data_IF_753372425806
#
_entry.id   IF_753372425806
#
_cell.length_a   1.000
_cell.length_b   1.000
_cell.length_c   1.000
_cell.angle_alpha   90.00
_cell.angle_beta   90.00
_cell.angle_gamma   90.00
#
_symmetry.space_group_name_H-M   'P 1'
#
loop_
_entity.id
_entity.type
_entity.pdbx_description
1 polymer ?
#
# COMPACT_ATOMS: atom_id res chain seq x y z
N UNK A 1 5.34 -34.22 -13.31
CA UNK A 1 4.95 -32.77 -13.84
C UNK A 1 3.74 -32.14 -12.44
N UNK A 2 2.63 -32.57 -11.94
CA UNK A 2 2.28 -32.13 -10.94
C UNK A 2 2.94 -31.54 -9.83
N UNK A 3 4.19 -32.24 -9.37
CA UNK A 3 5.08 -31.99 -8.36
C UNK A 3 5.84 -30.02 -8.88
N UNK A 4 5.65 -29.81 -10.29
CA UNK A 4 6.36 -28.88 -11.06
C UNK A 4 5.40 -27.53 -10.84
N UNK A 5 4.52 -27.88 -10.90
CA UNK A 5 3.03 -26.76 -10.99
C UNK A 5 2.42 -26.70 -9.52
N UNK A 6 2.71 -27.74 -8.66
CA UNK A 6 2.74 -27.00 -7.00
C UNK A 6 3.99 -26.40 -6.68
N UNK A 7 5.14 -26.77 -7.28
CA UNK A 7 6.05 -25.73 -6.74
C UNK A 7 5.64 -24.48 -7.10
N UNK A 8 5.59 -24.34 -8.82
CA UNK A 8 5.15 -23.07 -9.33
C UNK A 8 4.52 -22.37 -8.57
N UNK A 9 3.16 -23.14 -7.78
CA UNK A 9 2.19 -22.09 -7.36
C UNK A 9 2.44 -21.65 -5.84
N UNK A 10 3.15 -22.63 -5.05
CA UNK A 10 3.81 -22.75 -3.92
C UNK A 10 5.01 -20.99 -3.81
N UNK A 11 5.81 -20.72 -4.78
CA UNK A 11 6.25 -19.83 -5.04
C UNK A 11 5.96 -18.28 -5.37
N UNK A 12 5.06 -18.52 -6.28
CA UNK A 12 3.85 -17.73 -6.60
C UNK A 12 3.15 -17.28 -5.44
N UNK A 13 2.85 -17.70 -4.63
CA UNK A 13 2.24 -17.33 -3.32
C UNK A 13 3.02 -16.32 -2.42
N UNK A 14 4.21 -17.63 -2.12
CA UNK A 14 4.87 -16.80 -1.70
C UNK A 14 5.57 -15.22 -1.67
N UNK A 15 6.06 -14.99 -2.87
CA UNK A 15 6.21 -13.88 -3.86
C UNK A 15 5.02 -12.84 -3.50
N UNK A 16 4.02 -13.63 -3.75
CA UNK A 16 2.85 -12.33 -3.81
C UNK A 16 2.46 -11.80 -2.51
N UNK A 17 2.73 -13.05 -1.42
CA UNK A 17 2.96 -12.15 0.18
C UNK A 17 3.51 -11.21 0.82
N UNK A 18 5.29 -11.67 0.40
CA UNK A 18 6.04 -10.89 1.01
C UNK A 18 6.62 -9.62 -0.47
N UNK A 19 5.92 -9.51 -1.52
CA UNK A 19 5.92 -8.39 -2.41
C UNK A 19 6.31 -6.76 -1.94
N UNK A 20 5.25 -6.66 -0.79
CA UNK A 20 5.39 -5.65 0.15
C UNK A 20 6.65 -5.43 0.46
N UNK A 21 7.12 -6.23 1.22
CA UNK A 21 7.94 -6.47 2.55
C UNK A 21 9.26 -6.14 1.50
N UNK A 22 9.17 -7.28 0.94
CA UNK A 22 11.15 -7.48 -0.21
C UNK A 22 11.18 -6.09 -0.81
N UNK A 23 9.91 -5.68 -1.52
CA UNK A 23 10.61 -3.94 -1.98
C UNK A 23 10.32 -2.64 -1.26
N UNK A 24 10.03 -2.93 0.03
CA UNK A 24 9.99 -1.71 0.74
C UNK A 24 11.02 -1.26 1.38
N UNK A 25 12.64 -1.93 1.00
CA UNK A 25 13.69 -1.01 1.40
C UNK A 25 14.28 -0.87 2.50
N UNK A 26 12.91 -1.24 3.81
CA UNK A 26 13.05 -1.40 5.34
C UNK A 26 14.36 -1.97 5.92
N UNK A 27 14.95 -2.23 6.33
CA UNK A 27 15.99 -3.02 7.25
C UNK A 27 15.09 -3.93 8.33
N UNK A 28 13.82 -3.33 9.04
CA UNK A 28 13.20 -3.60 10.20
C UNK A 28 11.61 -3.73 10.08
N UNK A 29 10.94 -3.92 10.32
CA UNK A 29 9.39 -3.90 10.44
C UNK A 29 8.64 -4.45 11.71
N UNK A 30 8.60 -2.95 12.48
CA UNK A 30 7.71 -3.27 13.35
C UNK A 30 6.17 -3.49 13.31
N UNK A 31 5.86 -3.99 14.13
CA UNK A 31 4.36 -4.57 13.95
C UNK A 31 3.49 -4.63 15.92
N UNK A 32 2.29 -4.35 15.77
CA UNK A 32 1.62 -4.78 16.75
C UNK A 32 1.92 -6.22 17.17
N UNK A 33 2.02 -6.19 18.57
CA UNK A 33 1.81 -7.85 19.12
C UNK A 33 1.00 -8.64 18.67
N UNK A 34 0.97 -10.02 17.96
CA UNK A 34 -0.05 -10.87 17.94
C UNK A 34 -0.72 -10.15 15.85
N UNK A 35 0.16 -9.65 15.60
CA UNK A 35 0.00 -9.08 14.24
C UNK A 35 0.22 -10.43 13.19
N UNK A 36 -0.07 -10.95 12.55
CA UNK A 36 0.18 -12.15 11.96
C UNK A 36 0.37 -12.05 10.12
N UNK A 37 -0.25 -11.11 9.70
CA UNK A 37 -0.95 -10.44 8.28
C UNK A 37 -0.46 -9.03 8.27
N UNK A 38 0.15 -8.56 6.87
CA UNK A 38 0.84 -7.36 6.68
C UNK A 38 -0.63 -6.50 6.78
N UNK A 39 -2.01 -7.06 5.92
CA UNK A 39 -3.08 -6.99 5.77
C UNK A 39 -4.29 -6.11 6.36
N UNK A 40 -3.51 -7.11 8.20
CA UNK A 40 -4.53 -7.22 8.90
C UNK A 40 -3.90 -6.28 10.31
N UNK A 41 -3.01 -5.24 9.96
CA UNK A 41 -2.76 -3.85 11.05
C UNK A 41 -2.97 -3.53 12.09
N UNK A 42 -2.86 -3.63 13.60
CA UNK A 42 -3.78 -3.27 14.48
C UNK A 42 -3.00 -2.00 14.69
N UNK A 43 -3.18 -0.79 14.53
CA UNK A 43 -3.29 0.26 14.58
C UNK A 43 -2.52 1.15 16.23
N UNK A 44 -1.38 1.60 16.52
CA UNK A 44 -0.54 2.23 17.76
C UNK A 44 0.04 3.43 17.64
N UNK A 45 -0.30 4.19 18.82
CA UNK A 45 0.08 5.37 18.84
C UNK A 45 1.60 5.80 17.85
N UNK A 46 1.14 6.85 17.78
CA UNK A 46 3.22 7.61 16.71
C UNK A 46 3.94 7.55 18.61
N UNK A 47 3.66 7.61 19.89
CA UNK A 47 4.41 7.71 20.90
C UNK A 47 5.65 6.55 20.56
N UNK A 48 4.68 5.22 20.43
CA UNK A 48 5.75 4.39 20.04
C UNK A 48 7.25 4.43 18.48
N UNK A 49 6.69 5.05 18.15
CA UNK A 49 7.32 5.79 16.90
C UNK A 49 9.25 6.21 17.34
N UNK A 50 8.40 7.46 18.15
CA UNK A 50 9.27 8.56 18.90
C UNK A 50 10.64 7.56 20.02
N UNK A 51 9.87 6.68 20.40
CA UNK A 51 10.44 5.53 21.01
C UNK A 51 11.48 4.79 20.19
N UNK A 52 11.37 4.38 19.42
CA UNK A 52 12.26 3.70 18.64
C UNK A 52 13.30 4.68 17.55
N UNK A 53 12.37 5.52 17.01
CA UNK A 53 13.68 6.86 16.79
C UNK A 53 14.62 7.26 17.39
N UNK A 54 14.86 7.06 19.02
CA UNK A 54 15.46 7.25 19.59
C UNK A 54 16.70 6.28 19.92
N UNK A 55 16.48 5.23 19.61
CA UNK A 55 17.10 3.68 19.67
C UNK A 55 18.47 4.53 19.20
N UNK A 56 19.80 3.98 19.83
CA UNK A 56 20.94 4.42 18.99
C UNK A 56 21.45 3.07 17.93
N UNK A 57 21.75 3.66 16.90
CA UNK A 57 21.75 3.22 15.72
C UNK A 57 20.48 2.80 14.61
N UNK A 58 18.98 3.16 14.77
CA UNK A 58 18.16 3.52 14.24
C UNK A 58 18.56 4.74 13.36
N UNK A 59 18.56 4.35 12.13
CA UNK A 59 18.91 5.77 11.05
C UNK A 59 17.25 6.78 10.99
N UNK A 60 16.55 5.66 10.47
CA UNK A 60 15.19 6.53 10.23
C UNK A 60 14.24 5.86 10.80
N UNK A 61 13.10 6.32 10.78
CA UNK A 61 11.43 5.85 11.34
C UNK A 61 10.39 6.19 10.42
N UNK A 62 9.95 5.78 9.71
CA UNK A 62 8.99 5.58 8.63
C UNK A 62 7.71 5.26 9.20
N UNK A 63 6.28 6.13 8.97
CA UNK A 63 5.06 5.73 8.92
C UNK A 63 4.70 5.02 7.84
N UNK A 64 4.28 3.36 8.25
CA UNK A 64 3.42 3.09 7.21
C UNK A 64 2.02 2.78 7.57
N UNK A 65 1.15 2.53 6.27
CA UNK A 65 -0.54 2.33 6.74
C UNK A 65 -0.45 1.05 5.74
N UNK A 66 -0.85 0.07 6.01
CA UNK A 66 -1.22 -1.28 4.81
C UNK A 66 -2.74 -1.92 5.53
N UNK A 67 -3.78 -2.20 4.71
CA UNK A 67 -5.01 -2.27 5.22
C UNK A 67 -6.12 -2.08 4.24
N UNK A 68 -7.15 -3.14 4.18
CA UNK A 68 -8.27 -2.58 3.13
C UNK A 68 -8.90 -1.64 2.71
N UNK A 69 -9.22 -1.43 1.50
CA UNK A 69 -10.15 -0.48 1.54
C UNK A 69 -11.74 -0.90 0.48
N UNK A 70 -12.47 0.04 -0.10
CA UNK A 70 -13.57 -0.22 -0.58
C UNK A 70 -13.67 0.96 -1.62
N UNK A 71 -13.29 0.00 -3.27
CA UNK A 71 -12.80 0.87 -4.57
C UNK A 71 -14.05 1.11 -5.24
N UNK A 72 -14.92 2.31 -5.49
CA UNK A 72 -16.30 2.16 -5.83
C UNK A 72 -15.77 2.80 -7.62
N UNK A 73 -16.58 1.69 -8.65
CA UNK A 73 -16.14 1.56 -9.87
C UNK A 73 -16.97 3.08 -10.56
N UNK A 74 -16.73 3.19 -12.02
CA UNK A 74 -17.35 4.53 -12.78
C UNK A 74 -18.86 3.78 -12.86
N UNK A 75 -19.07 2.48 -13.47
CA UNK A 75 -19.86 1.80 -12.90
C UNK A 75 -20.87 1.43 -11.66
N UNK A 76 -20.59 2.20 -10.45
CA UNK A 76 -21.03 1.87 -9.42
C UNK A 76 -20.60 0.79 -8.38
N UNK A 77 -20.43 -0.57 -9.18
CA UNK A 77 -20.08 -1.45 -8.51
C UNK A 77 -18.46 -1.52 -7.66
N UNK A 78 -18.73 -1.87 -5.95
CA UNK A 78 -17.41 -2.07 -5.25
C UNK A 78 -16.60 -2.98 -5.61
N UNK A 79 -15.34 -2.67 -5.38
CA UNK A 79 -13.78 -3.76 -5.48
C UNK A 79 -13.06 -3.26 -4.64
N UNK A 80 -12.91 -4.60 -3.94
CA UNK A 80 -11.90 -4.76 -2.63
C UNK A 80 -10.26 -4.35 -2.84
N UNK A 81 -9.75 -3.50 -2.14
CA UNK A 81 -8.51 -2.92 -2.71
C UNK A 81 -7.22 -2.85 -1.32
N UNK A 82 -5.90 -3.01 -1.39
CA UNK A 82 -5.32 -3.06 -0.21
C UNK A 82 -4.53 -1.47 -0.68
N UNK A 83 -4.91 -0.98 0.60
CA UNK A 83 -4.19 0.73 0.37
C UNK A 83 -2.99 0.60 1.35
N UNK A 84 -2.47 1.31 0.56
CA UNK A 84 -0.53 1.02 1.03
C UNK A 84 -0.47 2.64 0.50
N UNK A 85 -0.28 3.75 2.14
CA UNK A 85 0.27 4.74 3.00
C UNK A 85 1.53 4.96 3.04
N UNK A 86 2.53 5.58 2.68
CA UNK A 86 3.71 5.38 3.04
C UNK A 86 4.10 7.00 2.97
N UNK A 87 5.63 7.40 3.51
CA UNK A 87 6.27 9.18 3.46
C UNK A 87 6.76 9.08 2.18
N UNK A 88 6.13 10.69 1.89
CA UNK A 88 7.09 10.54 0.03
C UNK A 88 8.12 11.56 0.46
N UNK A 89 8.75 11.99 1.84
CA UNK A 89 9.85 12.41 2.17
C UNK A 89 10.98 11.37 2.02
N UNK A 90 10.31 10.07 2.59
CA UNK A 90 11.59 8.82 2.64
C UNK A 90 10.66 7.52 2.50
N UNK A 91 10.20 7.46 1.05
CA UNK A 91 9.57 6.53 0.24
C UNK A 91 9.77 4.96 0.67
N UNK A 92 10.18 4.58 1.88
CA UNK A 92 10.17 3.58 2.50
C UNK A 92 8.35 2.74 2.52
N UNK A 93 8.09 1.57 2.05
CA UNK A 93 7.32 1.17 1.42
C UNK A 93 6.20 1.84 0.07
N UNK A 94 6.82 2.13 -0.41
CA UNK A 94 6.08 2.50 -1.38
C UNK A 94 5.88 2.13 -3.26
N UNK A 95 5.52 2.63 -3.80
CA UNK A 95 5.21 2.16 -5.23
C UNK A 95 6.47 2.08 -6.12
N UNK A 96 7.08 0.80 -6.59
CA UNK A 96 7.99 0.23 -7.31
C UNK A 96 7.37 0.12 -9.10
N UNK A 97 8.79 0.29 -10.08
CA UNK A 97 7.74 0.15 -11.39
C UNK A 97 7.17 0.76 -11.77
N UNK A 98 7.12 2.16 -11.29
CA UNK A 98 6.25 2.90 -11.87
C UNK A 98 6.39 3.12 -13.43
N UNK A 99 5.22 3.50 -14.45
CA UNK A 99 5.60 3.16 -15.37
C UNK A 99 4.81 4.25 -16.32
N UNK A 100 4.13 4.29 -15.67
CA UNK A 100 3.57 6.37 -15.70
C UNK A 100 3.48 7.30 -15.07
N UNK A 101 3.46 8.36 -14.59
CA UNK A 101 3.47 9.62 -13.74
C UNK A 101 4.48 9.74 -13.25
N UNK A 102 4.37 10.42 -12.02
CA UNK A 102 5.69 10.55 -11.03
C UNK A 102 5.61 9.94 -9.39
N UNK A 103 5.96 9.63 -9.16
CA UNK A 103 6.24 9.42 -7.29
C UNK A 103 5.75 11.00 -6.64
N UNK A 104 6.35 11.95 -7.20
CA UNK A 104 6.41 13.76 -6.69
C UNK A 104 4.49 13.65 -6.69
N UNK A 105 3.97 12.93 -7.88
CA UNK A 105 2.54 13.32 -8.18
C UNK A 105 1.48 13.25 -7.20
N UNK A 106 1.92 12.12 -6.33
CA UNK A 106 1.11 11.75 -5.35
C UNK A 106 1.16 12.53 -4.20
N UNK A 107 2.32 13.97 -4.39
CA UNK A 107 2.24 14.98 -3.10
C UNK A 107 0.76 15.76 -3.63
N UNK A 108 -0.18 15.57 -4.56
CA UNK A 108 -1.48 16.01 -4.61
C UNK A 108 -2.03 15.59 -3.88
N UNK A 109 -3.26 16.26 -3.15
CA UNK A 109 -4.21 15.80 -2.45
C UNK A 109 -4.71 14.61 -2.73
N UNK A 110 -5.37 13.60 -2.51
CA UNK A 110 -5.97 12.51 -2.55
C UNK A 110 -5.23 12.07 -4.33
N UNK A 111 -4.18 11.78 -4.13
CA UNK A 111 -3.72 11.17 -5.43
C UNK A 111 -3.34 9.28 -4.68
N UNK A 112 -3.56 8.83 -6.21
CA UNK A 112 -3.51 7.56 -5.74
C UNK A 112 -2.55 6.71 -7.24
N UNK A 113 -1.36 5.88 -6.76
CA UNK A 113 -1.08 5.12 -8.13
C UNK A 113 -2.16 3.66 -8.06
N UNK A 114 -2.41 2.84 -9.46
CA UNK A 114 -2.41 1.64 -9.07
C UNK A 114 -1.77 0.92 -10.16
N UNK A 115 -1.33 -0.37 -10.00
CA UNK A 115 -0.70 -1.42 -10.46
C UNK A 115 -1.53 -1.30 -12.39
N UNK A 116 -0.97 -1.28 -13.35
CA UNK A 116 -1.55 -2.08 -15.01
C UNK A 116 -2.11 -2.76 -14.85
N UNK A 117 -1.84 -4.07 -13.70
CA UNK A 117 -2.42 -5.20 -14.03
C UNK A 117 -4.06 -4.91 -13.74
N UNK A 118 -4.29 -4.10 -12.87
CA UNK A 118 -5.34 -4.08 -12.46
C UNK A 118 -6.65 -3.23 -12.80
N UNK A 119 -5.92 -2.43 -13.86
CA UNK A 119 -6.80 -1.17 -14.57
C UNK A 119 -8.09 -1.55 -14.85
N UNK A 120 -8.44 -2.61 -15.25
CA UNK A 120 -9.55 -3.26 -15.93
C UNK A 120 -10.49 -3.45 -14.91
N UNK A 121 -10.20 -4.16 -13.88
CA UNK A 121 -10.41 -4.73 -13.03
C UNK A 121 -10.99 -3.55 -11.64
N UNK A 122 -10.32 -2.39 -12.06
CA UNK A 122 -10.58 -1.16 -11.06
C UNK A 122 -12.07 0.05 -11.68
N UNK A 123 -11.75 -0.37 -13.09
CA UNK A 123 -12.54 0.45 -14.06
C UNK A 123 -11.56 1.73 -14.84
N UNK A 124 -10.19 1.51 -14.35
CA UNK A 124 -9.49 2.98 -15.04
C UNK A 124 -9.13 2.75 -16.16
N UNK A 125 -9.61 3.81 -16.57
CA UNK A 125 -9.23 3.85 -18.16
C UNK A 125 -8.22 5.14 -18.53
N UNK A 126 -7.46 5.95 -17.85
CA UNK A 126 -6.58 6.50 -17.99
C UNK A 126 -6.07 7.12 -16.64
N UNK A 127 -5.20 7.96 -17.19
CA UNK A 127 -4.15 9.12 -15.93
C UNK A 127 -5.15 10.06 -15.91
N UNK A 128 -5.68 10.82 -15.03
CA UNK A 128 -6.29 11.74 -14.14
C UNK A 128 -7.84 11.52 -13.74
N UNK A 129 -8.35 10.14 -13.80
CA UNK A 129 -9.20 9.60 -13.64
C UNK A 129 -9.93 9.63 -12.32
N UNK A 130 -10.74 10.29 -11.71
CA UNK A 130 -11.13 10.76 -10.81
C UNK A 130 -12.27 9.05 -10.06
N UNK A 131 -12.00 8.80 -9.27
CA UNK A 131 -13.11 7.74 -7.82
C UNK A 131 -13.20 7.61 -6.77
N UNK A 132 -13.67 6.56 -6.25
CA UNK A 132 -14.29 7.05 -5.14
C UNK A 132 -13.16 5.83 -4.16
N UNK A 133 -12.84 6.39 -2.96
CA UNK A 133 -12.08 5.02 -1.88
C UNK A 133 -13.06 5.45 -0.59
N UNK A 134 -13.34 4.63 -0.04
CA UNK A 134 -14.23 4.93 0.96
C UNK A 134 -14.71 6.12 1.50
N UNK A 135 -16.13 6.33 0.02
CA UNK A 135 -16.61 7.31 0.05
C UNK A 135 -15.48 8.53 -0.36
N UNK A 136 -14.61 8.88 -0.35
CA UNK A 136 -14.36 9.99 -0.45
C UNK A 136 -13.54 9.91 -2.17
N UNK A 137 -13.79 11.06 -2.66
CA UNK A 137 -12.89 11.07 -3.56
C UNK A 137 -11.34 10.54 -4.03
N UNK A 138 -10.63 10.09 -4.83
CA UNK A 138 -9.41 10.03 -5.41
C UNK A 138 -8.79 10.08 -6.66
N UNK A 139 -7.67 10.44 -7.16
CA UNK A 139 -7.41 11.04 -8.32
C UNK A 139 -6.44 9.63 -8.86
N UNK A 140 -6.14 8.83 -9.83
CA UNK A 140 -5.18 8.21 -10.43
C UNK A 140 -4.07 9.37 -10.89
N UNK A 141 -2.89 9.37 -10.55
CA UNK A 141 -1.71 9.80 -10.61
C UNK A 141 -0.47 9.48 -11.48
N UNK A 142 -0.84 8.07 -11.53
CA UNK A 142 0.31 7.55 -11.98
C UNK A 142 0.35 5.68 -11.81
N UNK A 143 0.86 4.51 -12.50
CA UNK A 143 0.78 3.50 -12.54
C UNK A 143 2.33 2.58 -12.25
N UNK A 144 1.95 2.00 -11.66
CA UNK A 144 3.03 0.79 -11.42
C UNK A 144 3.22 -0.79 -12.17
N UNK A 145 3.99 -1.38 -12.18
CA UNK A 145 3.49 -2.56 -12.98
C UNK A 145 4.05 -3.84 -12.42
N UNK A 146 3.12 -4.97 -12.02
CA UNK A 146 4.01 -6.41 -11.66
C UNK A 146 3.68 -6.72 -10.24
N UNK A 147 3.20 -5.57 -9.54
CA UNK A 147 3.08 -5.38 -8.11
C UNK A 147 1.58 -6.49 -8.00
N UNK A 148 1.73 -7.21 -6.87
CA UNK A 148 0.96 -8.92 -6.78
C UNK A 148 0.32 -8.47 -5.11
N UNK A 149 -1.00 -8.77 -4.74
CA UNK A 149 -0.89 -8.99 -3.36
C UNK A 149 -1.55 -10.55 -3.21
N UNK A 150 -1.19 -11.42 -2.32
CA UNK A 150 -1.83 -12.71 -2.03
C UNK A 150 -3.10 -12.66 -2.21
N UNK A 151 -3.95 -11.12 -1.47
CA UNK A 151 -5.54 -11.37 -1.28
C UNK A 151 -6.11 -10.87 -2.83
N UNK A 152 -5.67 -11.18 -4.18
CA UNK A 152 -5.70 -10.45 -5.01
C UNK A 152 -6.18 -9.16 -4.98
N UNK A 153 -6.66 -8.64 -3.90
CA UNK A 153 -6.87 -6.96 -4.09
C UNK A 153 -5.84 -6.30 -4.56
N UNK A 154 -6.08 -5.46 -5.25
CA UNK A 154 -5.09 -4.44 -5.78
C UNK A 154 -5.04 -3.55 -5.16
N UNK A 155 -3.32 -3.26 -5.20
CA UNK A 155 -2.59 -2.29 -4.40
C UNK A 155 -2.66 -1.19 -5.02
N UNK A 156 -3.26 -0.23 -4.22
CA UNK A 156 -3.18 1.33 -3.71
C UNK A 156 -2.36 1.94 -3.20
N UNK A 157 -1.52 2.55 -3.76
CA UNK A 157 -0.49 3.39 -2.96
C UNK A 157 -1.12 4.95 -3.32
N UNK A 158 -0.71 5.40 -1.88
CA UNK A 158 -0.99 6.97 -1.70
C UNK A 158 -0.37 7.82 -0.69
N UNK A 159 -0.10 8.69 -0.71
CA UNK A 159 0.82 9.28 0.83
C UNK A 159 0.26 9.29 2.32
N UNK A 160 1.00 8.75 2.86
CA UNK A 160 0.57 8.60 4.10
C UNK A 160 -0.13 9.14 4.85
N UNK A 161 0.00 10.65 4.82
CA UNK A 161 -0.61 12.33 4.58
C UNK A 161 -1.93 11.80 4.54
N UNK A 162 -2.42 11.12 3.44
CA UNK A 162 -4.05 11.08 2.74
C UNK A 162 -4.89 10.20 3.48
N UNK A 163 -4.57 10.47 4.65
CA UNK A 163 -5.03 9.85 6.10
C UNK A 163 -6.72 10.03 6.02
N UNK A 164 -7.93 10.62 5.30
CA UNK A 164 -8.98 10.93 4.85
C UNK A 164 -9.68 9.47 4.38
N UNK A 165 -8.53 8.98 3.47
CA UNK A 165 -9.06 8.05 2.35
C UNK A 165 -8.87 6.73 3.46
N UNK A 166 -7.89 6.66 4.07
CA UNK A 166 -7.45 5.70 5.13
C UNK A 166 -8.01 5.16 5.95
N UNK A 167 -8.81 6.39 6.86
CA UNK A 167 -9.99 6.29 8.06
C UNK A 167 -9.55 5.90 9.23
N UNK A 168 -8.36 6.40 9.44
CA UNK A 168 -7.23 6.13 10.65
C UNK A 168 -7.08 7.87 11.38
N UNK A 169 -7.15 7.28 12.68
CA UNK A 169 -6.70 9.38 13.40
C UNK A 169 -5.34 9.40 13.30
N UNK A 170 -5.30 10.96 13.47
CA UNK A 170 -4.00 11.43 12.74
C UNK A 170 -2.62 10.72 13.95
N UNK A 171 -2.97 10.48 15.12
CA UNK A 171 -1.78 9.77 15.94
C UNK A 171 -1.44 8.01 16.09
N UNK A 172 -1.90 7.55 14.66
CA UNK A 172 -1.66 6.24 14.98
C UNK A 172 -1.44 5.99 13.89
N UNK A 173 -0.74 4.65 13.38
CA UNK A 173 0.22 3.63 12.35
C UNK A 173 0.20 2.73 12.67
N UNK A 174 -0.02 1.97 11.36
CA UNK A 174 -0.33 0.03 11.96
C UNK A 174 0.94 -0.44 11.59
N UNK A 175 2.19 -0.35 10.85
CA UNK A 175 3.45 -0.35 10.74
C UNK A 175 4.47 0.87 11.02
N UNK A 176 5.75 0.38 11.36
CA UNK A 176 7.07 1.50 11.04
C UNK A 176 7.70 0.23 11.01
N UNK A 177 8.76 1.14 9.72
CA UNK A 177 9.93 0.36 9.01
C UNK A 177 10.93 1.63 9.15
#
# INVERSE_FOLDING_TARGET
MLTSIQMGLFFGFMRATSDLIDHSSADLWIISEGVTHLETGVPFTEEKLYKVSGIPGVESVEKQFVGFGQWKKPNGAEEGILLVGFNLDNPIGGPWNITAGSIESLKTPDAVMVDELYLKKLGVTGLGQVVEIRGRRARVVGYTKGIRTFTTSPPVFTRSRTRRIMGIRENESMYCC
#
